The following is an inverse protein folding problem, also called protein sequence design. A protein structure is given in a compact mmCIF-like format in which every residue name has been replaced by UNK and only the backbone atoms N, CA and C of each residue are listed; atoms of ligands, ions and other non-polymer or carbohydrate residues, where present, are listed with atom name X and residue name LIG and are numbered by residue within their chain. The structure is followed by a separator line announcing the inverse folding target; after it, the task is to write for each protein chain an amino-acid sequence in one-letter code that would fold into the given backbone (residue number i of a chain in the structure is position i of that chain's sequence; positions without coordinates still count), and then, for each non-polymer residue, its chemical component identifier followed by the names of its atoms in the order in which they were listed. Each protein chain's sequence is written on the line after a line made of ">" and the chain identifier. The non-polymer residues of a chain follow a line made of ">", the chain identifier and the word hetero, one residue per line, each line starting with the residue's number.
data_IF_669655305210
#
_entry.id   IF_669655305210
#
_cell.length_a   1.000
_cell.length_b   1.000
_cell.length_c   1.000
_cell.angle_alpha   90.00
_cell.angle_beta   90.00
_cell.angle_gamma   90.00
#
_symmetry.space_group_name_H-M   'P 1'
#
loop_
_entity.id
_entity.type
_entity.pdbx_description
1 polymer ?
#
# COMPACT_ATOMS: atom_id res chain seq x y z
N UNK A 1 0.22 -11.58 10.94
CA UNK A 1 0.05 -10.54 10.54
C UNK A 1 0.95 -9.71 9.49
N UNK A 2 0.40 -9.29 8.66
CA UNK A 2 1.46 -8.68 7.03
C UNK A 2 0.69 -7.53 7.21
N UNK A 3 1.64 -6.20 6.58
CA UNK A 3 1.11 -5.13 6.43
C UNK A 3 1.92 -4.22 5.81
N UNK A 4 1.45 -4.07 4.78
CA UNK A 4 1.36 -2.99 3.59
C UNK A 4 1.08 -1.68 3.18
N UNK A 5 2.22 -0.81 2.56
CA UNK A 5 1.38 0.41 1.67
C UNK A 5 1.70 -0.41 0.68
N UNK A 6 0.38 0.38 -0.11
CA UNK A 6 0.19 0.19 -1.56
C UNK A 6 0.03 1.82 -2.51
N UNK A 7 1.15 2.40 -3.24
CA UNK A 7 0.22 3.67 -4.06
C UNK A 7 0.32 3.11 -5.55
N UNK A 8 -0.90 3.18 -5.77
CA UNK A 8 -1.62 3.20 -7.29
C UNK A 8 -1.65 4.64 -8.11
N UNK A 9 -1.35 4.50 -9.25
CA UNK A 9 -1.77 6.20 -9.73
C UNK A 9 -3.18 5.65 -9.72
N UNK A 10 -3.43 6.81 -10.05
CA UNK A 10 -5.63 6.92 -10.22
C UNK A 10 -5.64 7.52 -11.81
N UNK A 11 -5.36 6.71 -12.53
CA UNK A 11 -5.74 6.79 -13.97
C UNK A 11 -7.17 7.24 -14.42
N UNK A 12 -6.95 8.56 -14.74
CA UNK A 12 -8.16 9.42 -15.39
C UNK A 12 -9.56 8.60 -16.54
N UNK A 13 -8.38 7.33 -16.71
CA UNK A 13 -8.84 5.97 -17.84
C UNK A 13 -8.15 4.70 -17.44
N UNK A 14 -9.30 4.06 -17.27
CA UNK A 14 -9.10 2.55 -16.76
C UNK A 14 -8.26 1.85 -18.11
N UNK A 15 -6.05 2.54 -17.89
CA UNK A 15 -5.39 1.17 -18.89
C UNK A 15 -4.89 0.60 -17.75
N UNK A 16 -4.43 -0.55 -19.00
CA UNK A 16 -4.20 -2.10 -18.13
C UNK A 16 -2.60 -2.17 -17.30
N UNK A 17 -1.92 -0.57 -17.58
CA UNK A 17 -0.79 -0.48 -17.03
C UNK A 17 -0.65 0.61 -15.79
N UNK A 18 -1.40 0.63 -14.89
CA UNK A 18 -1.30 1.45 -13.91
C UNK A 18 0.15 1.14 -12.93
N UNK A 19 1.17 1.84 -13.12
CA UNK A 19 1.93 1.67 -11.97
C UNK A 19 1.71 1.38 -10.98
N UNK A 20 2.08 0.45 -9.94
CA UNK A 20 2.03 0.69 -8.75
C UNK A 20 2.91 0.32 -7.57
N UNK A 21 3.13 0.81 -6.48
CA UNK A 21 4.51 0.84 -5.80
C UNK A 21 4.02 -0.05 -4.16
N UNK A 22 4.49 -0.91 -4.16
CA UNK A 22 3.67 -1.76 -3.00
C UNK A 22 4.86 -2.10 -1.45
N UNK A 23 4.35 -1.64 -0.57
CA UNK A 23 5.96 -2.12 0.72
C UNK A 23 5.40 -2.70 1.57
N UNK A 24 6.43 -3.98 2.04
CA UNK A 24 6.41 -4.47 3.15
C UNK A 24 6.93 -3.55 4.35
N UNK A 25 5.12 -3.52 5.27
CA UNK A 25 6.02 -2.68 6.03
C UNK A 25 5.65 -3.70 7.47
N UNK A 26 5.47 -4.83 7.45
CA UNK A 26 5.40 -5.70 8.55
C UNK A 26 6.74 -5.71 9.43
N UNK A 27 6.24 -5.52 10.91
CA UNK A 27 7.39 -5.09 12.08
C UNK A 27 8.06 -3.95 11.99
N UNK A 28 7.84 -2.70 10.77
CA UNK A 28 8.66 -1.59 10.84
C UNK A 28 8.20 -1.05 11.76
N UNK A 29 9.02 0.03 12.68
CA UNK A 29 8.73 0.94 13.71
C UNK A 29 7.85 2.03 13.31
N UNK A 30 7.23 2.69 13.56
CA UNK A 30 6.15 4.16 12.95
C UNK A 30 7.36 5.20 12.47
N UNK A 31 8.33 5.23 13.08
CA UNK A 31 9.36 5.89 12.53
C UNK A 31 9.93 5.78 10.82
N UNK A 32 10.15 4.31 10.45
CA UNK A 32 10.24 3.75 9.65
C UNK A 32 9.37 4.01 8.61
N UNK A 33 7.95 3.94 9.30
CA UNK A 33 6.42 3.68 8.65
C UNK A 33 6.63 4.86 7.60
N UNK A 34 6.92 6.02 8.66
CA UNK A 34 6.65 7.48 8.06
C UNK A 34 7.57 7.61 7.09
N UNK A 35 8.89 7.09 7.23
CA UNK A 35 10.27 7.42 5.85
C UNK A 35 9.21 6.63 4.73
N UNK A 36 9.02 5.70 4.79
CA UNK A 36 8.28 4.91 3.74
C UNK A 36 7.69 5.97 3.21
N UNK A 37 6.88 6.26 4.19
CA UNK A 37 4.95 7.04 3.78
C UNK A 37 5.44 8.30 2.86
N UNK A 38 6.72 9.24 3.22
CA UNK A 38 7.19 10.09 2.60
C UNK A 38 8.38 9.98 1.60
N UNK A 39 9.15 8.68 1.37
CA UNK A 39 9.61 8.22 0.32
C UNK A 39 8.26 7.99 -1.10
N UNK A 40 7.32 7.41 -0.78
CA UNK A 40 6.19 7.05 -1.23
C UNK A 40 5.56 8.47 -2.04
N UNK A 41 5.40 9.08 -1.33
CA UNK A 41 4.93 10.60 -1.75
C UNK A 41 5.84 11.59 -2.72
N UNK A 42 7.40 11.11 -2.35
CA UNK A 42 8.19 11.86 -3.77
C UNK A 42 8.43 11.22 -4.84
N UNK A 43 8.37 10.04 -4.48
CA UNK A 43 8.44 9.39 -5.89
C UNK A 43 6.72 9.78 -6.51
N UNK A 44 5.78 9.58 -6.06
CA UNK A 44 4.40 9.67 -6.96
C UNK A 44 3.92 11.32 -6.08
N UNK A 45 5.20 12.35 -6.35
CA UNK A 45 4.83 13.55 -6.18
C UNK A 45 5.16 14.35 -7.73
N UNK A 46 3.70 14.66 -8.38
CA UNK A 46 3.74 15.50 -9.53
C UNK A 46 2.34 14.19 -10.28
N UNK A 47 2.30 13.63 -9.47
CA UNK A 47 0.90 12.47 -10.06
C UNK A 47 -0.05 12.21 -9.10
N UNK A 48 -1.50 11.77 -9.78
CA UNK A 48 -2.68 11.76 -8.87
C UNK A 48 -2.70 9.84 -8.53
N UNK A 49 -2.57 9.84 -7.29
CA UNK A 49 -2.25 8.57 -6.53
C UNK A 49 -2.92 8.49 -5.54
N UNK A 50 -3.54 6.97 -5.11
CA UNK A 50 -4.28 6.59 -4.23
C UNK A 50 -3.30 6.02 -3.10
N UNK A 51 -3.12 5.65 -2.11
CA UNK A 51 -2.66 5.29 -0.73
C UNK A 51 -3.06 4.46 -0.21
N UNK A 52 -3.00 3.20 -0.01
CA UNK A 52 -4.05 2.26 0.56
C UNK A 52 -2.69 1.01 1.85
N UNK A 53 -3.43 1.11 2.90
CA UNK A 53 -2.77 0.19 3.78
C UNK A 53 -3.43 -0.81 3.78
N UNK A 54 -2.55 -1.90 3.59
CA UNK A 54 -3.15 -3.24 3.51
C UNK A 54 -2.60 -3.91 4.78
N UNK A 55 -3.61 -4.68 5.74
CA UNK A 55 -3.69 -4.97 6.67
C UNK A 55 -4.08 -6.75 6.60
N UNK A 56 -2.76 -7.52 6.03
CA UNK A 56 -3.37 -8.75 5.95
C UNK A 56 -3.15 -10.13 7.09
N UNK A 57 -4.31 -10.61 7.24
CA UNK A 57 -4.36 -11.58 8.52
C UNK A 57 -4.31 -12.91 8.01
N UNK A 58 -2.88 -13.78 7.99
CA UNK A 58 -2.03 -15.52 7.14
C UNK A 58 -2.70 -16.16 8.53
N UNK A 59 -2.24 -15.73 10.30
CA UNK A 59 -2.66 -16.73 10.30
C UNK A 59 -3.97 -17.31 10.83
N UNK A 60 -3.62 -19.14 9.87
CA UNK A 60 -4.90 -20.01 10.74
C UNK A 60 -6.43 -20.14 10.10
N UNK A 61 -6.55 -19.70 8.99
CA UNK A 61 -7.79 -19.65 8.73
C UNK A 61 -8.11 -19.43 6.89
N UNK A 62 -8.72 -20.90 6.79
CA UNK A 62 -8.56 -21.65 5.35
C UNK A 62 -9.15 -20.71 4.41
N UNK A 63 -7.86 -20.80 3.26
CA UNK A 63 -8.72 -20.15 1.88
C UNK A 63 -9.31 -18.75 1.02
N UNK A 64 -9.65 -18.06 2.80
CA UNK A 64 -9.87 -16.39 2.58
C UNK A 64 -8.61 -15.63 3.42
N UNK A 65 -8.00 -15.68 2.93
CA UNK A 65 -7.08 -14.34 3.53
C UNK A 65 -7.65 -13.17 3.58
N UNK A 66 -8.16 -12.51 4.61
CA UNK A 66 -8.86 -11.39 4.92
C UNK A 66 -7.77 -10.20 5.00
N UNK A 67 -7.94 -9.88 4.26
CA UNK A 67 -7.04 -8.47 3.81
C UNK A 67 -8.12 -7.17 4.01
N UNK A 68 -7.70 -6.22 5.13
CA UNK A 68 -8.44 -4.92 5.58
C UNK A 68 -7.85 -4.36 4.21
N UNK A 69 -8.15 -3.32 4.03
CA UNK A 69 -7.67 -2.07 3.27
C UNK A 69 -8.39 -0.68 3.47
N UNK A 70 -7.64 -0.20 3.73
CA UNK A 70 -7.88 1.36 4.40
C UNK A 70 -7.30 2.44 3.54
N UNK A 71 -7.85 3.57 2.47
CA UNK A 71 -6.93 4.49 2.19
C UNK A 71 -6.68 5.65 3.33
N UNK A 72 -5.29 6.16 3.10
CA UNK A 72 -4.42 6.65 4.37
C UNK A 72 -3.91 8.19 3.46
#
# INVERSE_FOLDING_TARGET
>A
MKLYYEASEVPDIPMEDSEFIRVDITDMTDTEKTDILKAIKDVMSGKEYKLIEHTCYHDNIPKNAQCVMREI
#
